data_IF_053810145205
#
_entry.id   IF_053810145205
#
_cell.length_a   1.000
_cell.length_b   1.000
_cell.length_c   1.000
_cell.angle_alpha   90.00
_cell.angle_beta   90.00
_cell.angle_gamma   90.00
#
_symmetry.space_group_name_H-M   'P 1'
#
loop_
_entity.id
_entity.type
_entity.pdbx_description
1 polymer ?
#
# COMPACT_ATOMS: atom_id res chain seq x y z
N UNK A 1 8.19 -15.19 4.52
CA UNK A 1 8.47 -14.24 6.26
C UNK A 1 9.62 -16.14 6.37
N UNK A 2 9.07 -17.31 6.38
CA UNK A 2 10.24 -18.29 6.60
C UNK A 2 11.53 -18.24 6.36
N UNK A 3 11.63 -18.12 4.90
CA UNK A 3 12.76 -17.76 4.24
C UNK A 3 13.42 -16.74 4.49
N UNK A 4 12.80 -15.61 4.77
CA UNK A 4 13.65 -14.46 4.99
C UNK A 4 14.62 -14.93 6.19
N UNK A 5 13.77 -14.86 7.40
CA UNK A 5 14.09 -15.77 8.87
C UNK A 5 15.22 -16.32 8.52
N UNK A 6 15.54 -17.95 7.50
CA UNK A 6 16.54 -18.47 7.39
C UNK A 6 17.64 -18.29 6.77
N UNK A 7 17.11 -16.55 5.89
CA UNK A 7 18.60 -16.35 5.59
C UNK A 7 19.06 -15.31 6.05
N UNK A 8 18.41 -14.87 7.04
CA UNK A 8 18.98 -13.86 8.33
C UNK A 8 19.80 -14.59 8.90
N UNK A 9 19.19 -16.08 9.68
CA UNK A 9 20.07 -16.44 10.41
C UNK A 9 21.24 -17.38 9.69
N UNK A 10 21.36 -17.89 8.51
CA UNK A 10 22.70 -18.42 7.74
C UNK A 10 23.46 -17.13 7.85
N UNK A 11 22.91 -16.06 7.53
CA UNK A 11 24.20 -14.79 7.09
C UNK A 11 24.93 -14.37 8.76
N UNK A 12 23.60 -14.41 9.96
CA UNK A 12 24.09 -13.98 10.74
C UNK A 12 25.06 -15.24 11.18
N UNK A 13 25.09 -16.68 11.49
CA UNK A 13 25.90 -17.66 11.82
C UNK A 13 26.90 -17.95 10.67
N UNK A 14 27.31 -17.33 9.89
CA UNK A 14 27.83 -17.30 8.38
C UNK A 14 29.08 -16.48 8.32
N UNK A 15 28.38 -15.03 8.58
CA UNK A 15 28.95 -13.62 8.41
C UNK A 15 29.45 -12.96 9.60
N UNK A 16 28.48 -13.16 10.76
CA UNK A 16 28.94 -12.35 11.37
C UNK A 16 29.32 -13.08 12.79
N UNK A 17 29.03 -14.78 13.03
CA UNK A 17 29.88 -15.66 13.80
C UNK A 17 29.19 -15.18 15.31
N UNK A 18 27.85 -14.37 15.26
CA UNK A 18 27.23 -14.35 16.80
C UNK A 18 26.19 -15.13 16.89
N UNK A 19 26.45 -15.49 18.18
CA UNK A 19 25.36 -17.02 18.73
C UNK A 19 24.21 -15.89 19.30
N UNK A 20 23.87 -14.80 19.25
CA UNK A 20 22.72 -13.53 19.79
C UNK A 20 20.88 -14.26 18.89
N UNK A 21 20.04 -14.32 19.36
CA UNK A 21 18.99 -14.68 18.27
C UNK A 21 19.11 -13.22 17.86
N UNK A 22 18.07 -13.92 16.84
CA UNK A 22 17.83 -12.65 15.39
C UNK A 22 16.58 -12.28 16.57
N UNK A 23 16.56 -10.83 16.67
CA UNK A 23 15.12 -10.27 17.28
C UNK A 23 14.21 -9.91 15.76
N UNK A 24 13.27 -10.48 16.30
CA UNK A 24 12.23 -10.26 15.29
C UNK A 24 12.02 -8.71 14.95
N UNK A 25 12.80 -8.32 13.91
CA UNK A 25 12.63 -6.99 13.39
C UNK A 25 11.03 -6.65 12.69
N UNK A 26 10.56 -6.22 14.08
CA UNK A 26 8.86 -5.89 12.92
C UNK A 26 8.67 -5.57 12.02
N UNK A 27 8.63 -6.34 10.73
CA UNK A 27 8.33 -5.76 9.53
C UNK A 27 7.35 -4.98 9.22
N UNK A 28 7.28 -3.72 8.87
CA UNK A 28 6.38 -3.04 8.74
C UNK A 28 5.08 -3.68 7.73
N UNK A 29 3.95 -3.35 8.06
CA UNK A 29 2.58 -4.05 7.70
C UNK A 29 1.73 -3.34 7.27
N UNK A 30 1.66 -2.64 6.55
CA UNK A 30 0.29 -1.69 5.83
C UNK A 30 -1.08 -2.63 5.52
N UNK A 31 -1.93 -2.23 6.17
CA UNK A 31 -3.50 -2.72 6.09
C UNK A 31 -4.22 -1.44 5.78
N UNK A 32 -4.77 -2.07 4.01
CA UNK A 32 -5.53 -0.89 2.86
C UNK A 32 -6.57 -1.07 3.52
N UNK A 33 -7.40 -1.95 3.87
CA UNK A 33 -8.54 -1.97 4.35
C UNK A 33 -9.54 -0.76 4.76
N UNK A 34 -8.55 0.32 5.14
CA UNK A 34 -9.54 1.51 5.25
C UNK A 34 -9.42 2.08 3.88
N UNK A 35 -9.32 1.63 2.74
CA UNK A 35 -8.87 2.46 1.22
C UNK A 35 -10.06 1.85 0.70
N UNK A 36 -10.74 0.56 1.23
CA UNK A 36 -12.00 0.20 0.78
C UNK A 36 -13.18 1.02 0.96
N UNK A 37 -13.26 2.12 1.45
CA UNK A 37 -14.19 2.70 1.41
C UNK A 37 -14.76 4.28 1.04
N UNK A 38 -15.40 4.82 1.04
CA UNK A 38 -14.85 6.32 0.71
C UNK A 38 -14.73 7.10 2.02
N UNK A 39 -15.22 6.76 2.96
CA UNK A 39 -14.73 7.48 4.51
C UNK A 39 -12.91 7.84 4.35
N UNK A 40 -12.42 7.08 3.39
CA UNK A 40 -11.24 7.42 3.57
C UNK A 40 -11.14 8.62 3.26
N UNK A 41 -11.30 9.26 2.07
CA UNK A 41 -11.09 10.86 1.55
C UNK A 41 -11.65 11.71 3.05
N UNK A 42 -12.47 11.25 3.67
CA UNK A 42 -12.66 12.56 4.70
C UNK A 42 -11.30 12.15 5.83
N UNK A 43 -11.30 11.17 5.67
CA UNK A 43 -10.02 10.63 7.06
C UNK A 43 -8.60 11.39 6.19
N UNK A 44 -8.15 11.10 4.99
CA UNK A 44 -7.03 11.90 4.10
C UNK A 44 -7.14 13.53 4.41
N UNK A 45 -8.19 14.20 4.56
CA UNK A 45 -8.55 15.62 4.23
C UNK A 45 -8.31 16.14 6.33
N UNK A 46 -8.61 15.53 6.93
CA UNK A 46 -8.91 15.78 8.27
C UNK A 46 -7.51 15.57 9.27
N UNK A 47 -6.89 14.19 9.21
CA UNK A 47 -5.84 13.68 9.70
C UNK A 47 -5.04 14.10 8.77
N UNK A 48 -4.75 15.34 8.56
CA UNK A 48 -2.83 15.65 8.09
C UNK A 48 -2.05 15.93 8.42
N UNK A 49 -0.60 15.42 8.71
CA UNK A 49 0.68 15.69 9.13
C UNK A 49 0.78 16.91 8.36
N UNK A 50 1.69 18.13 9.82
CA UNK A 50 2.21 19.52 9.37
C UNK A 50 3.38 19.44 8.04
N UNK A 51 2.75 20.41 7.20
CA UNK A 51 3.81 20.31 6.27
C UNK A 51 3.47 19.00 4.72
N UNK A 52 1.70 18.59 4.76
CA UNK A 52 1.38 18.26 3.79
C UNK A 52 0.10 19.25 3.55
N UNK A 53 -0.05 19.62 2.89
CA UNK A 53 -1.08 20.22 2.11
C UNK A 53 -2.53 19.70 1.31
N UNK A 54 -2.32 18.58 0.87
CA UNK A 54 -3.00 17.94 0.07
C UNK A 54 -2.90 16.23 -0.05
N UNK A 55 -3.87 15.49 0.07
CA UNK A 55 -3.31 13.72 -0.34
C UNK A 55 -4.84 13.64 -0.69
N UNK A 56 -4.15 12.66 -2.14
CA UNK A 56 -5.54 12.29 -3.47
C UNK A 56 -4.41 10.52 -3.69
N UNK A 57 -5.87 9.70 -3.54
CA UNK A 57 -5.90 8.35 -4.19
C UNK A 57 -5.63 8.73 -5.74
N UNK A 58 -5.00 8.43 -6.12
CA UNK A 58 -4.81 8.24 -7.78
C UNK A 58 -5.23 6.58 -8.51
N UNK A 59 -4.88 5.66 -7.51
CA UNK A 59 -4.94 4.38 -8.34
C UNK A 59 -5.55 3.34 -6.99
N UNK A 60 -6.12 2.95 -6.95
CA UNK A 60 -6.55 1.33 -6.32
C UNK A 60 -6.64 0.27 -6.69
N UNK A 61 -5.48 -0.76 -6.76
CA UNK A 61 -5.34 -2.35 -7.35
C UNK A 61 -6.13 -3.01 -6.22
N UNK A 62 -7.02 -4.06 -6.84
CA UNK A 62 -7.97 -4.87 -6.04
C UNK A 62 -7.92 -6.28 -6.78
N UNK A 63 -7.58 -7.13 -6.14
CA UNK A 63 -7.86 -8.65 -6.64
C UNK A 63 -9.42 -9.37 -6.00
N UNK A 64 -9.71 -9.95 -6.62
CA UNK A 64 -10.60 -10.98 -6.50
C UNK A 64 -10.67 -12.17 -6.62
N UNK A 65 -9.72 -13.12 -5.53
CA UNK A 65 -9.74 -14.56 -5.57
C UNK A 65 -10.81 -15.08 -6.39
N UNK A 66 -10.45 -16.19 -7.41
CA UNK A 66 -11.52 -17.29 -7.99
C UNK A 66 -10.82 -18.35 -8.06
N UNK A 67 -11.99 -20.08 -7.98
CA UNK A 67 -11.53 -21.22 -8.67
C UNK A 67 -11.36 -21.68 -9.82
N UNK A 68 -10.78 -22.38 -10.48
CA UNK A 68 -10.33 -22.68 -11.60
C UNK A 68 -10.28 -24.26 -11.54
N UNK A 69 -11.42 -24.77 -11.96
CA UNK A 69 -11.43 -26.59 -12.04
C UNK A 69 -10.79 -27.12 -13.07
N UNK A 70 -10.04 -27.26 -13.07
CA UNK A 70 -9.02 -28.26 -14.23
C UNK A 70 -9.00 -29.63 -14.39
N UNK A 71 -9.15 -30.29 -15.48
CA UNK A 71 -8.75 -32.04 -15.49
C UNK A 71 -7.52 -31.97 -15.80
N UNK A 72 -6.53 -32.69 -15.10
CA UNK A 72 -5.33 -32.98 -15.46
C UNK A 72 -5.07 -34.62 -15.17
N UNK A 73 -4.80 -35.61 -16.18
CA UNK A 73 -4.96 -36.82 -15.56
C UNK A 73 -5.86 -37.84 -15.10
N UNK A 74 -6.85 -37.14 -15.49
CA UNK A 74 -7.99 -37.98 -15.17
C UNK A 74 -9.02 -37.69 -13.27
N UNK A 75 -8.07 -36.55 -13.12
CA UNK A 75 -8.47 -36.06 -12.10
C UNK A 75 -8.57 -34.39 -11.57
N UNK A 76 -9.34 -33.96 -11.36
CA UNK A 76 -9.80 -32.81 -11.17
C UNK A 76 -8.84 -31.85 -10.23
N UNK A 77 -8.25 -31.03 -10.97
CA UNK A 77 -6.94 -29.99 -10.25
C UNK A 77 -7.84 -28.81 -9.44
N UNK A 78 -8.07 -28.16 -8.80
CA UNK A 78 -8.35 -27.09 -8.39
C UNK A 78 -7.33 -25.96 -8.20
N UNK A 79 -7.40 -24.72 -8.86
CA UNK A 79 -6.56 -23.99 -8.58
C UNK A 79 -6.70 -22.52 -8.27
N UNK A 80 -6.44 -21.77 -6.75
CA UNK A 80 -6.63 -20.95 -6.78
C UNK A 80 -6.21 -19.67 -7.76
N UNK A 81 -6.75 -18.68 -8.34
CA UNK A 81 -6.36 -17.71 -9.35
C UNK A 81 -6.62 -16.63 -8.87
N UNK A 82 -5.93 -15.59 -8.86
CA UNK A 82 -6.60 -13.86 -9.02
C UNK A 82 -6.45 -13.22 -10.24
N UNK A 83 -8.01 -12.51 -10.42
CA UNK A 83 -7.98 -11.21 -10.95
C UNK A 83 -7.85 -10.66 -10.45
N UNK A 84 -6.80 -9.36 -11.39
CA UNK A 84 -6.70 -7.84 -10.41
C UNK A 84 -6.86 -6.83 -11.69
N UNK A 85 -8.01 -6.12 -10.63
CA UNK A 85 -8.86 -5.12 -11.31
C UNK A 85 -7.64 -3.81 -10.19
N UNK A 86 -7.38 -2.78 -11.73
CA UNK A 86 -6.62 -1.63 -11.30
C UNK A 86 -7.84 -0.22 -11.69
N UNK A 87 -8.19 0.45 -10.70
CA UNK A 87 -8.81 1.70 -10.55
C UNK A 87 -7.76 2.94 -10.62
N UNK A 88 -7.75 3.43 -11.48
CA UNK A 88 -6.98 4.54 -11.66
C UNK A 88 -7.73 5.79 -12.26
N UNK A 89 -7.11 7.08 -10.98
CA UNK A 89 -8.03 8.25 -11.78
C UNK A 89 -7.19 8.69 -12.44
N UNK A 90 -7.58 9.62 -13.61
CA UNK A 90 -7.24 11.11 -13.94
C UNK A 90 -7.11 11.86 -12.91
N UNK A 91 -6.02 13.07 -13.03
CA UNK A 91 -5.66 14.05 -12.32
C UNK A 91 -6.60 15.06 -12.44
N UNK A 92 -6.77 15.22 -14.07
CA UNK A 92 -7.62 16.09 -15.17
C UNK A 92 -9.58 16.28 -14.39
N UNK A 93 -9.35 15.02 -13.78
CA UNK A 93 -11.30 14.32 -14.17
C UNK A 93 -11.40 14.61 -12.34
N UNK A 94 -12.53 15.46 -12.35
CA UNK A 94 -13.25 16.38 -10.95
C UNK A 94 -13.51 15.59 -10.24
N UNK A 95 -13.48 14.25 -10.64
CA UNK A 95 -14.42 12.58 -9.68
C UNK A 95 -13.36 12.23 -8.86
N UNK A 96 -13.41 11.60 -7.96
CA UNK A 96 -12.76 11.09 -6.76
C UNK A 96 -12.76 9.36 -6.86
N UNK A 97 -11.22 8.98 -6.94
CA UNK A 97 -11.53 7.46 -7.38
C UNK A 97 -12.43 6.51 -6.57
N UNK A 98 -13.76 7.16 -5.96
CA UNK A 98 -14.53 5.85 -5.76
C UNK A 98 -15.86 5.70 -6.54
N UNK A 99 -15.75 7.40 -7.25
CA UNK A 99 -16.57 7.88 -7.93
C UNK A 99 -16.36 6.97 -9.77
N UNK A 100 -15.04 7.13 -9.84
CA UNK A 100 -14.21 6.31 -11.28
C UNK A 100 -14.65 4.95 -10.60
N UNK A 101 -14.56 4.28 -9.72
CA UNK A 101 -14.59 2.90 -9.26
C UNK A 101 -15.86 2.77 -9.82
N UNK A 102 -17.01 3.08 -9.30
CA UNK A 102 -18.55 2.84 -9.06
C UNK A 102 -18.68 3.15 -11.04
N UNK A 103 -18.32 4.29 -11.35
CA UNK A 103 -19.02 4.72 -12.77
C UNK A 103 -17.78 4.10 -14.07
N UNK A 104 -16.73 4.10 -14.08
CA UNK A 104 -16.08 3.18 -14.89
C UNK A 104 -15.86 1.56 -14.84
N UNK A 105 -15.67 1.54 -13.65
CA UNK A 105 -15.37 -0.27 -13.65
C UNK A 105 -16.87 -1.01 -13.04
N UNK A 106 -17.84 -0.08 -12.62
CA UNK A 106 -19.23 -1.03 -12.24
C UNK A 106 -18.67 -1.54 -10.29
N UNK A 107 -17.79 -0.82 -9.93
CA UNK A 107 -17.38 -1.72 -8.21
C UNK A 107 -18.14 -0.46 -7.21
N UNK A 108 -19.37 -1.10 -7.20
CA UNK A 108 -20.02 -0.03 -5.76
C UNK A 108 -19.33 -0.60 -4.22
N UNK A 109 -18.72 -1.86 -3.82
CA UNK A 109 -18.14 -1.57 -3.02
C UNK A 109 -17.13 -2.49 -3.13
N UNK A 110 -15.70 -1.73 -2.74
CA UNK A 110 -14.18 -2.72 -3.01
C UNK A 110 -13.80 -3.06 -1.61
N UNK A 111 -14.78 -3.52 -0.61
CA UNK A 111 -14.34 -3.78 0.61
C UNK A 111 -15.01 -5.72 -0.15
N UNK A 112 -14.90 -6.20 -1.10
CA UNK A 112 -15.60 -7.08 -1.37
C UNK A 112 -14.34 -8.13 -2.18
N UNK A 113 -13.09 -7.32 -2.58
CA UNK A 113 -12.01 -7.39 -2.76
C UNK A 113 -10.62 -6.97 -1.70
N UNK A 114 -9.50 -8.20 -2.20
CA UNK A 114 -8.53 -8.14 -1.56
C UNK A 114 -7.87 -6.43 -2.06
N UNK A 115 -7.64 -5.78 -1.15
CA UNK A 115 -6.76 -4.21 -1.94
C UNK A 115 -5.45 -4.80 -1.22
N UNK A 116 -4.72 -4.83 -3.05
CA UNK A 116 -3.54 -5.29 -3.38
C UNK A 116 -2.51 -4.00 -3.08
N UNK A 117 -2.67 -2.51 -3.90
CA UNK A 117 -1.74 -1.99 -4.19
C UNK A 117 -2.69 -0.43 -3.87
N UNK A 118 -2.30 0.43 -3.06
CA UNK A 118 -2.95 1.96 -2.98
C UNK A 118 -1.51 2.75 -3.77
N UNK A 119 -2.08 3.62 -4.47
CA UNK A 119 -1.17 4.69 -5.20
C UNK A 119 -1.55 6.13 -4.23
N UNK A 120 -1.31 7.03 -3.69
CA UNK A 120 -1.63 8.15 -3.59
C UNK A 120 -0.86 9.26 -3.89
N UNK A 121 -0.97 10.38 -4.15
CA UNK A 121 -0.23 11.56 -4.40
C UNK A 121 -0.47 12.55 -3.08
N UNK A 122 0.69 13.01 -2.22
CA UNK A 122 0.76 14.10 -1.05
C UNK A 122 1.47 15.37 -1.88
N UNK A 123 0.68 16.42 -1.58
CA UNK A 123 1.30 17.55 -2.31
C UNK A 123 2.53 18.26 -0.73
N UNK A 124 3.57 18.14 -0.84
CA UNK A 124 4.59 18.95 0.58
C UNK A 124 4.13 20.26 0.42
N UNK A 125 4.08 21.07 1.21
CA UNK A 125 3.93 22.26 1.50
C UNK A 125 5.74 22.57 1.36
N UNK A 126 5.39 24.37 0.61
CA UNK A 126 6.56 25.08 0.30
C UNK A 126 7.36 25.26 1.89
N UNK A 127 8.60 25.23 1.77
CA UNK A 127 9.58 25.36 2.96
C UNK A 127 10.60 26.53 2.66
N UNK A 128 11.34 27.44 3.47
CA UNK A 128 12.00 28.29 3.09
C UNK A 128 13.42 27.85 2.01
N UNK A 129 13.41 26.24 2.10
CA UNK A 129 14.75 26.00 1.05
C UNK A 129 14.08 25.08 -0.19
N UNK A 130 12.34 25.09 0.24
CA UNK A 130 12.41 23.75 -1.04
C UNK A 130 10.92 24.58 -1.17
N UNK A 131 10.65 24.58 -2.93
CA UNK A 131 9.25 24.96 -3.45
C UNK A 131 7.77 23.80 -3.16
N UNK A 132 6.93 23.94 -2.95
CA UNK A 132 5.67 22.94 -3.07
C UNK A 132 6.13 21.80 -4.38
N UNK A 133 5.89 20.69 -3.93
CA UNK A 133 6.29 19.68 -4.94
C UNK A 133 4.98 18.54 -4.53
N UNK A 134 5.04 17.67 -5.19
CA UNK A 134 3.78 16.55 -5.12
C UNK A 134 5.21 15.31 -5.16
N UNK A 135 4.35 14.38 -4.05
CA UNK A 135 4.96 12.98 -3.91
C UNK A 135 4.49 12.16 -4.00
N UNK A 136 4.32 11.25 -4.77
CA UNK A 136 4.01 9.83 -4.93
C UNK A 136 4.09 8.68 -4.52
N UNK A 137 3.18 8.33 -3.74
CA UNK A 137 3.52 7.06 -2.62
C UNK A 137 2.77 6.09 -3.19
N UNK A 138 3.58 4.87 -3.68
CA UNK A 138 2.94 2.88 -4.12
C UNK A 138 3.39 2.21 -2.58
N UNK A 139 1.80 1.93 -2.03
CA UNK A 139 1.91 1.20 -1.12
C UNK A 139 1.74 -0.25 -1.04
N UNK A 140 2.08 -1.29 -1.18
CA UNK A 140 1.42 -2.83 -1.88
C UNK A 140 1.85 -4.01 -0.32
N UNK A 141 0.49 -4.12 -0.39
CA UNK A 141 0.22 -5.02 1.06
C UNK A 141 0.96 -6.18 0.63
N UNK A 142 1.74 -7.14 1.59
CA UNK A 142 1.70 -6.50 3.08
C UNK A 142 2.10 -5.45 3.66
N UNK A 143 3.93 -5.51 2.94
CA UNK A 143 5.05 -4.78 3.41
C UNK A 143 5.80 -3.87 2.33
N UNK A 144 5.14 -3.53 1.25
CA UNK A 144 5.85 -2.87 0.25
C UNK A 144 5.28 -1.04 0.05
N UNK A 145 6.66 -0.54 0.36
CA UNK A 145 6.59 0.65 0.44
C UNK A 145 7.65 1.47 -0.77
N UNK A 146 7.40 2.33 -1.43
CA UNK A 146 7.82 2.58 -2.81
C UNK A 146 8.39 4.03 -2.11
N UNK A 147 9.35 4.43 -1.78
CA UNK A 147 10.10 5.47 -1.18
C UNK A 147 11.85 6.12 -1.31
N UNK A 148 12.15 4.81 -2.27
CA UNK A 148 13.74 4.92 -2.34
C UNK A 148 14.00 6.15 -2.86
N UNK A 149 13.53 6.62 -3.33
CA UNK A 149 13.74 8.10 -4.53
C UNK A 149 13.69 9.23 -3.99
N UNK A 150 13.04 9.65 -2.55
CA UNK A 150 12.90 10.81 -1.65
C UNK A 150 13.34 11.28 -0.83
N UNK A 151 14.06 12.20 -0.56
CA UNK A 151 14.45 13.08 1.00
C UNK A 151 13.92 12.50 2.23
N UNK A 152 14.96 12.47 3.00
CA UNK A 152 14.63 11.56 4.21
C UNK A 152 13.23 12.48 5.10
N UNK A 153 13.40 13.54 4.53
CA UNK A 153 12.48 14.53 5.44
C UNK A 153 10.86 14.41 4.78
N UNK A 154 10.74 13.71 3.42
CA UNK A 154 9.70 13.39 2.37
C UNK A 154 9.29 12.26 2.83
N UNK A 155 10.59 11.11 3.48
CA UNK A 155 10.26 9.67 4.03
C UNK A 155 9.65 10.09 5.18
N UNK A 156 10.19 10.73 6.33
CA UNK A 156 9.64 11.12 7.08
C UNK A 156 8.19 11.44 7.57
N UNK A 157 7.60 12.47 7.02
CA UNK A 157 6.13 13.00 6.73
C UNK A 157 5.44 11.92 6.16
N UNK A 158 6.13 11.44 5.03
CA UNK A 158 4.86 9.98 4.43
C UNK A 158 4.96 8.88 5.79
N UNK A 159 5.72 8.54 6.29
CA UNK A 159 5.43 7.65 7.42
C UNK A 159 4.71 8.44 8.26
N UNK A 160 4.72 9.00 9.05
CA UNK A 160 4.15 9.91 10.06
C UNK A 160 2.63 9.70 9.55
N UNK A 161 2.07 10.23 8.25
CA UNK A 161 1.01 10.32 7.50
C UNK A 161 0.36 9.24 7.53
N UNK A 162 1.72 7.94 7.09
CA UNK A 162 0.82 6.31 7.32
C UNK A 162 0.25 6.22 8.38
N UNK A 163 1.20 6.43 9.66
CA UNK A 163 0.80 6.11 10.94
C UNK A 163 -0.36 6.68 11.44
N UNK A 164 -0.94 8.02 11.04
CA UNK A 164 -2.03 8.78 11.36
C UNK A 164 -2.96 8.80 10.56
N UNK A 165 -3.04 7.75 9.22
CA UNK A 165 -4.12 7.45 8.94
C UNK A 165 -4.50 5.47 9.17
N UNK A 166 -3.86 4.85 10.12
CA UNK A 166 -3.91 3.99 10.89
C UNK A 166 -3.49 2.84 9.12
N UNK A 167 -2.74 3.53 8.44
CA UNK A 167 -2.05 2.53 7.15
C UNK A 167 -0.53 1.32 7.66
N UNK A 168 0.20 1.91 8.20
CA UNK A 168 0.88 1.80 8.97
C UNK A 168 1.03 1.75 10.53
N UNK A 169 1.30 0.52 11.27
CA UNK A 169 1.27 0.21 12.31
C UNK A 169 2.58 0.71 12.76
N UNK A 170 2.39 1.81 14.41
CA UNK A 170 3.90 1.49 15.27
C UNK A 170 3.70 0.64 15.62
N UNK A 171 5.09 0.09 15.36
CA UNK A 171 5.66 -1.12 16.78
C UNK A 171 6.11 -0.51 17.67
#
# INVERSE_FOLDING_TARGET
REARRELATVFRDVALAHEGQIEDMPMRQFDLLGFATSKMLDRLKRDRVAGIDDISILQITVAKPFEQTSEYGGRDVVRQLSSKMQITRDRRDGRNIYQVAYEDYCAEDLSQYALVQVKLVMRMSKTPHRKAHNVAVQITAPNGLNDKSRTDDDRKRVQEQLIKIGVLSQF
#
